data_IF_309442249447
#
_entry.id   IF_309442249447
#
_cell.length_a   1.000
_cell.length_b   1.000
_cell.length_c   1.000
_cell.angle_alpha   90.00
_cell.angle_beta   90.00
_cell.angle_gamma   90.00
#
_symmetry.space_group_name_H-M   'P 1'
#
loop_
_entity.id
_entity.type
_entity.pdbx_description
1 polymer ?
#
# COMPACT_ATOMS: atom_id res chain seq x y z
N UNK A 1 7.82 13.13 -35.99
CA UNK A 1 6.57 11.80 -35.66
C UNK A 1 6.11 11.58 -33.98
N UNK A 2 5.08 12.34 -33.44
CA UNK A 2 4.74 12.39 -32.32
C UNK A 2 4.97 10.92 -32.15
N UNK A 3 5.06 10.15 -30.60
CA UNK A 3 5.28 8.86 -30.01
C UNK A 3 4.04 8.81 -30.11
N UNK A 4 3.14 7.92 -30.34
CA UNK A 4 1.80 6.96 -30.13
C UNK A 4 2.11 6.52 -28.96
N UNK A 5 1.50 7.07 -27.86
CA UNK A 5 0.99 6.64 -26.59
C UNK A 5 0.75 5.24 -26.78
N UNK A 6 1.40 4.50 -26.60
CA UNK A 6 1.08 2.59 -26.38
C UNK A 6 0.00 2.46 -25.54
N UNK A 7 -1.48 2.45 -25.90
CA UNK A 7 -2.44 1.64 -25.16
C UNK A 7 -1.96 0.90 -23.93
N UNK A 8 -2.07 1.20 -22.66
CA UNK A 8 -1.92 0.24 -21.72
C UNK A 8 -2.72 -1.16 -22.29
N UNK A 9 -2.07 -2.43 -22.16
CA UNK A 9 -3.01 -3.74 -22.25
C UNK A 9 -4.47 -3.84 -21.45
N UNK A 10 -5.29 -3.78 -21.44
CA UNK A 10 -6.74 -4.39 -20.36
C UNK A 10 -5.74 -4.74 -18.82
N UNK A 11 -5.04 -5.95 -19.46
CA UNK A 11 -5.09 -7.09 -18.40
C UNK A 11 -3.35 -5.76 -17.18
N UNK A 12 -2.93 -5.34 -17.95
CA UNK A 12 -1.77 -4.49 -17.00
C UNK A 12 -2.45 -3.35 -16.25
N UNK A 13 -3.62 -2.88 -17.02
CA UNK A 13 -3.98 -1.93 -16.58
C UNK A 13 -4.98 -2.40 -14.84
N UNK A 14 -5.46 -3.59 -15.25
CA UNK A 14 -6.57 -3.56 -13.96
C UNK A 14 -5.11 -4.62 -12.71
N UNK A 15 -4.23 -4.65 -13.43
CA UNK A 15 -2.80 -4.95 -12.81
C UNK A 15 -2.19 -3.77 -11.52
N UNK A 16 -2.35 -2.52 -12.36
CA UNK A 16 -1.64 -1.28 -11.67
C UNK A 16 -3.12 -0.57 -11.01
N UNK A 17 -4.28 -0.93 -11.37
CA UNK A 17 -5.28 -0.62 -10.40
C UNK A 17 -5.15 -1.25 -9.18
N UNK A 18 -5.11 -2.60 -8.99
CA UNK A 18 -5.54 -3.16 -7.48
C UNK A 18 -4.07 -3.13 -6.83
N UNK A 19 -2.57 -2.32 -7.62
CA UNK A 19 -1.71 -1.71 -6.47
C UNK A 19 -2.00 -0.58 -5.75
N UNK A 20 -2.63 0.39 -7.18
CA UNK A 20 -3.18 1.74 -6.23
C UNK A 20 -4.08 1.81 -5.13
N UNK A 21 -4.65 0.25 -5.30
CA UNK A 21 -6.10 0.42 -4.35
C UNK A 21 -5.28 -0.33 -2.80
N UNK A 22 -3.84 -1.02 -3.03
CA UNK A 22 -3.60 -1.70 -2.16
C UNK A 22 -2.67 -0.64 -1.33
N UNK A 23 -1.64 0.09 -1.79
CA UNK A 23 -1.14 1.33 -1.36
C UNK A 23 -1.95 2.58 -0.84
N UNK A 24 -3.26 3.02 -1.02
CA UNK A 24 -4.05 3.25 -0.48
C UNK A 24 -4.45 3.16 0.55
N UNK A 25 -4.61 2.07 0.76
CA UNK A 25 -5.09 1.40 2.11
C UNK A 25 -4.15 1.49 2.76
N UNK A 26 -2.75 1.28 2.54
CA UNK A 26 -1.71 1.18 3.66
C UNK A 26 -1.27 2.43 3.69
N UNK A 27 -1.03 4.04 3.02
CA UNK A 27 -1.24 4.87 3.41
C UNK A 27 -2.69 5.41 4.49
N UNK A 28 -3.41 5.08 4.08
CA UNK A 28 -4.52 5.30 5.07
C UNK A 28 -4.44 4.42 6.41
N UNK A 29 -4.09 3.64 6.93
CA UNK A 29 -3.61 3.13 7.88
C UNK A 29 -2.48 3.25 8.27
N UNK A 30 -1.20 3.93 7.94
CA UNK A 30 -0.22 4.69 8.36
C UNK A 30 -0.47 6.01 8.89
N UNK A 31 -1.38 6.66 8.24
CA UNK A 31 -2.09 8.19 8.68
C UNK A 31 -2.72 7.88 10.40
N UNK A 32 -3.53 6.85 9.78
CA UNK A 32 -4.49 6.47 11.22
C UNK A 32 -3.46 6.08 12.48
N UNK A 33 -2.29 5.50 12.16
CA UNK A 33 -1.30 5.08 13.33
C UNK A 33 -0.75 6.39 13.71
N UNK A 34 -0.22 6.99 12.60
CA UNK A 34 0.54 8.24 13.37
C UNK A 34 -0.77 9.50 13.71
N UNK A 35 -1.79 9.46 13.52
CA UNK A 35 -2.79 10.47 14.33
C UNK A 35 -2.90 9.52 15.81
N UNK A 36 -2.66 8.34 16.39
CA UNK A 36 -2.75 8.39 17.12
C UNK A 36 -1.33 8.30 18.50
N UNK A 37 -0.20 8.58 17.86
CA UNK A 37 0.92 9.20 18.30
C UNK A 37 1.19 9.68 19.75
N UNK A 38 0.33 10.35 19.83
CA UNK A 38 0.06 10.89 21.23
C UNK A 38 -0.80 10.27 22.34
N UNK A 39 -1.78 9.39 22.01
CA UNK A 39 -2.56 8.57 22.91
C UNK A 39 -2.12 7.05 23.02
N UNK A 40 -1.19 6.29 22.01
CA UNK A 40 -0.32 4.87 22.58
C UNK A 40 0.67 5.48 23.02
N UNK A 41 0.88 4.21 24.02
CA UNK A 41 2.42 4.34 24.04
C UNK A 41 3.88 3.81 23.21
N UNK A 42 5.09 4.14 23.45
CA UNK A 42 5.74 4.15 22.27
C UNK A 42 5.93 2.32 21.73
N UNK A 43 5.76 1.71 22.73
CA UNK A 43 5.32 0.06 22.44
C UNK A 43 4.41 -0.06 21.49
N UNK A 44 3.19 0.23 22.07
CA UNK A 44 2.34 0.31 21.03
C UNK A 44 2.03 1.10 19.63
N UNK A 45 2.38 2.15 19.67
CA UNK A 45 3.35 2.88 18.24
C UNK A 45 3.46 1.94 17.33
N UNK A 46 4.84 1.48 18.17
CA UNK A 46 6.19 0.72 17.38
C UNK A 46 5.14 -0.22 16.88
N UNK A 47 5.01 -1.27 17.92
CA UNK A 47 4.03 -2.25 17.21
C UNK A 47 2.89 -2.60 16.10
N UNK A 48 2.04 -1.33 16.07
CA UNK A 48 1.40 -0.82 14.81
C UNK A 48 1.83 -1.29 13.75
N UNK A 49 3.18 -0.36 13.46
CA UNK A 49 3.93 0.20 12.18
C UNK A 49 4.73 -1.40 11.81
N UNK A 50 4.81 -2.04 13.24
CA UNK A 50 5.65 -3.36 12.55
C UNK A 50 4.30 -4.49 11.84
N UNK A 51 3.18 -4.49 12.81
CA UNK A 51 2.37 -5.25 11.62
C UNK A 51 1.83 -4.67 11.08
N UNK A 52 1.47 -3.44 10.39
CA UNK A 52 1.77 -2.65 9.24
C UNK A 52 2.68 -3.38 7.97
N UNK A 53 3.49 -2.79 8.26
CA UNK A 53 4.61 -3.61 7.61
C UNK A 53 4.77 -5.01 7.37
N UNK A 54 4.80 -6.01 8.08
CA UNK A 54 3.99 -7.52 8.06
C UNK A 54 2.85 -7.20 6.70
N UNK A 55 1.51 -6.66 7.15
CA UNK A 55 0.76 -7.01 6.14
C UNK A 55 1.16 -6.15 4.61
N UNK A 56 2.19 -4.91 4.81
CA UNK A 56 2.57 -5.22 3.06
C UNK A 56 3.24 -5.53 2.83
N UNK A 57 4.16 -6.51 3.81
CA UNK A 57 4.78 -7.82 3.00
C UNK A 57 4.20 -9.05 2.21
N UNK A 58 2.89 -9.17 3.19
CA UNK A 58 2.03 -9.94 2.56
C UNK A 58 1.07 -9.79 1.78
N UNK A 59 0.51 -8.74 1.15
CA UNK A 59 0.09 -7.74 0.35
C UNK A 59 0.60 -7.93 -1.05
N UNK A 60 2.00 -7.51 -0.77
CA UNK A 60 3.04 -7.71 -2.40
C UNK A 60 3.44 -9.32 -2.89
N UNK A 61 3.84 -9.87 -1.74
CA UNK A 61 3.73 -11.77 -2.35
C UNK A 61 2.56 -12.44 -2.86
N UNK A 62 1.02 -11.79 -2.35
CA UNK A 62 -0.05 -12.16 -2.90
C UNK A 62 -0.45 -11.62 -4.71
N UNK A 63 0.90 -10.32 -5.15
CA UNK A 63 0.55 -10.10 -6.17
C UNK A 63 1.62 -10.70 -6.87
N UNK A 64 2.56 -11.38 -6.02
CA UNK A 64 3.80 -12.17 -6.84
C UNK A 64 2.96 -13.30 -7.34
N UNK A 65 2.20 -13.70 -6.64
CA UNK A 65 1.68 -15.40 -6.77
C UNK A 65 0.18 -15.31 -7.85
#
# INVERSE_FOLDING_TARGET
KPYKKRSIKPEKQVYLDKLAQIEKGLITEEKTIANQASSLSKNEYLNKYIDLNKKAWELAEKQIE
#
